data_IF_261754950542
#
_entry.id   IF_261754950542
#
_cell.length_a   1.000
_cell.length_b   1.000
_cell.length_c   1.000
_cell.angle_alpha   90.00
_cell.angle_beta   90.00
_cell.angle_gamma   90.00
#
_symmetry.space_group_name_H-M   'P 1'
#
loop_
_entity.id
_entity.type
_entity.pdbx_description
1 polymer ?
#
# COMPACT_ATOMS: atom_id res chain seq x y z
N UNK A 1 61.95 29.26 -17.18
CA UNK A 1 62.83 28.54 -16.15
C UNK A 1 62.38 28.49 -14.58
N UNK A 2 62.66 27.12 -14.39
CA UNK A 2 62.37 26.23 -13.37
C UNK A 2 61.02 26.26 -12.67
N UNK A 3 59.76 24.96 -13.22
CA UNK A 3 60.40 24.15 -11.70
C UNK A 3 60.26 24.31 -10.82
N UNK A 4 59.45 23.85 -9.47
CA UNK A 4 58.32 22.55 -9.19
C UNK A 4 58.18 23.09 -7.76
N UNK A 5 57.35 22.25 -7.22
CA UNK A 5 57.04 21.25 -6.42
C UNK A 5 55.95 21.20 -5.34
N UNK A 6 54.82 20.32 -5.33
CA UNK A 6 53.98 19.63 -4.68
C UNK A 6 53.45 19.90 -3.63
N UNK A 7 52.21 19.68 -3.78
CA UNK A 7 52.00 18.24 -4.21
C UNK A 7 50.32 18.11 -4.09
N UNK A 8 49.89 16.91 -4.91
CA UNK A 8 48.94 15.70 -4.41
C UNK A 8 47.50 16.27 -3.88
N UNK A 9 46.79 15.97 -4.94
CA UNK A 9 45.86 15.05 -4.93
C UNK A 9 44.86 14.43 -3.88
N UNK A 10 43.67 15.30 -3.86
CA UNK A 10 42.18 15.08 -4.13
C UNK A 10 41.17 15.49 -4.26
N UNK A 11 41.10 15.78 -5.87
CA UNK A 11 40.24 14.34 -6.01
C UNK A 11 38.56 15.03 -6.48
N UNK A 12 38.82 15.19 -7.49
CA UNK A 12 37.15 15.23 -8.11
C UNK A 12 35.88 16.59 -8.34
N UNK A 13 35.80 16.59 -9.03
CA UNK A 13 34.76 17.61 -9.88
C UNK A 13 33.40 17.03 -8.86
N UNK A 14 32.52 17.94 -8.54
CA UNK A 14 31.24 18.19 -9.33
C UNK A 14 31.04 19.57 -8.54
N UNK A 15 30.49 20.95 -9.20
CA UNK A 15 29.69 20.80 -10.74
C UNK A 15 28.39 21.38 -10.34
N UNK A 16 28.17 22.59 -10.41
CA UNK A 16 26.99 23.51 -10.21
C UNK A 16 26.30 22.77 -11.11
N UNK A 17 24.66 23.50 -10.85
CA UNK A 17 23.21 23.55 -11.62
C UNK A 17 22.32 23.48 -10.69
N UNK A 18 22.05 24.70 -10.29
CA UNK A 18 20.32 25.36 -11.21
C UNK A 18 19.27 24.86 -11.10
N UNK A 19 18.07 25.12 -10.45
CA UNK A 19 16.78 25.02 -10.87
C UNK A 19 15.76 24.17 -11.65
N UNK A 20 15.56 23.08 -11.72
CA UNK A 20 14.33 22.77 -12.16
C UNK A 20 12.98 21.57 -11.22
N UNK A 21 11.99 22.67 -11.42
CA UNK A 21 11.11 22.31 -11.01
C UNK A 21 10.21 21.20 -11.84
N UNK A 22 10.78 20.03 -10.87
CA UNK A 22 10.47 19.01 -11.19
C UNK A 22 8.79 18.62 -10.76
N UNK A 23 7.95 19.20 -11.90
CA UNK A 23 6.57 18.81 -12.23
C UNK A 23 6.57 17.38 -12.59
N UNK A 24 6.40 16.47 -11.12
CA UNK A 24 6.70 15.34 -11.42
C UNK A 24 5.12 14.75 -12.53
N UNK A 25 5.05 14.24 -13.49
CA UNK A 25 4.23 14.30 -13.94
C UNK A 25 2.95 13.26 -13.25
N UNK A 26 1.93 13.52 -13.00
CA UNK A 26 0.80 12.38 -12.79
C UNK A 26 0.86 11.37 -13.83
N UNK A 27 1.86 10.74 -13.56
CA UNK A 27 1.61 9.12 -14.22
C UNK A 27 0.52 8.64 -13.35
N UNK A 28 -0.39 8.98 -14.02
CA UNK A 28 -2.00 8.97 -14.24
C UNK A 28 -1.58 7.11 -14.29
N UNK A 29 -0.74 6.19 -13.95
CA UNK A 29 -0.67 5.15 -14.57
C UNK A 29 -2.16 4.65 -13.54
N UNK A 30 -3.17 4.18 -15.61
CA UNK A 30 -4.57 3.79 -15.50
C UNK A 30 -4.33 2.38 -14.30
N UNK A 31 -5.10 2.63 -13.67
CA UNK A 31 -5.15 2.34 -12.02
C UNK A 31 -5.47 0.47 -12.76
N UNK A 32 -4.36 -0.47 -12.24
CA UNK A 32 -4.40 -1.98 -13.16
C UNK A 32 -6.10 -2.55 -12.67
N UNK A 33 -6.59 -2.93 -12.76
CA UNK A 33 -8.01 -3.60 -12.42
C UNK A 33 -7.38 -4.13 -11.49
N UNK A 34 -7.58 -3.49 -10.19
CA UNK A 34 -7.53 -4.20 -8.75
C UNK A 34 -6.63 -3.32 -8.19
N UNK A 35 -5.39 -2.55 -8.78
CA UNK A 35 -4.16 -2.04 -7.78
C UNK A 35 -4.63 -0.46 -7.09
N UNK A 36 -4.33 -0.55 -5.93
CA UNK A 36 -4.21 0.47 -5.27
C UNK A 36 -2.93 1.25 -4.62
N UNK A 37 -2.77 2.33 -4.30
CA UNK A 37 -2.10 2.48 -3.04
C UNK A 37 -2.52 2.26 -1.95
N UNK A 38 -2.20 1.48 -0.69
CA UNK A 38 -2.44 1.74 0.49
C UNK A 38 -1.19 1.23 1.29
N UNK A 39 -1.68 1.25 2.74
CA UNK A 39 -1.06 0.92 3.58
C UNK A 39 -1.23 -0.15 4.73
N UNK A 40 -0.67 -1.41 4.82
CA UNK A 40 -0.26 -2.22 5.81
C UNK A 40 0.50 -2.53 7.07
N UNK A 41 -0.46 -2.53 8.45
CA UNK A 41 0.71 -2.79 9.49
C UNK A 41 0.31 -3.98 10.24
N UNK A 42 0.55 -4.93 10.77
CA UNK A 42 0.52 -6.17 11.96
C UNK A 42 0.05 -5.35 13.02
N UNK A 43 -1.37 -5.67 13.31
CA UNK A 43 -2.15 -5.64 14.72
C UNK A 43 -1.68 -6.71 15.55
N UNK A 44 -1.71 -7.96 15.51
CA UNK A 44 -1.02 -9.00 16.08
C UNK A 44 -0.55 -10.28 15.04
N UNK A 45 -0.42 -11.49 16.00
CA UNK A 45 -0.20 -12.63 15.42
C UNK A 45 0.90 -12.59 14.48
N UNK A 46 1.29 -12.91 13.26
CA UNK A 46 1.92 -13.51 11.88
C UNK A 46 1.57 -13.57 10.84
N UNK A 47 2.15 -12.72 10.35
CA UNK A 47 1.83 -12.71 8.19
C UNK A 47 3.56 -12.06 7.96
N UNK A 48 3.66 -13.10 6.77
CA UNK A 48 4.82 -12.77 5.81
C UNK A 48 4.11 -12.01 4.96
N UNK A 49 5.40 -10.50 4.84
CA UNK A 49 5.66 -9.45 4.00
C UNK A 49 4.92 -8.33 5.24
N UNK A 50 4.08 -8.52 5.97
CA UNK A 50 3.63 -7.49 6.90
C UNK A 50 4.56 -7.21 7.96
N UNK A 51 4.82 -6.26 8.61
CA UNK A 51 5.41 -5.87 9.72
C UNK A 51 4.58 -5.07 10.83
N UNK A 52 4.77 -5.17 12.21
CA UNK A 52 4.30 -4.01 13.18
C UNK A 52 4.37 -2.75 12.64
N UNK A 53 5.57 -1.94 11.77
CA UNK A 53 5.56 -1.15 11.45
C UNK A 53 4.17 -0.49 10.37
N UNK A 54 3.61 0.20 10.24
CA UNK A 54 3.00 0.88 8.78
C UNK A 54 3.74 0.83 7.49
N UNK A 55 3.68 -0.23 6.59
CA UNK A 55 4.21 -0.40 5.05
C UNK A 55 3.41 0.42 4.04
N UNK A 56 3.77 1.48 3.22
CA UNK A 56 3.12 1.87 2.12
C UNK A 56 3.43 0.80 1.36
N UNK A 57 2.48 0.49 0.11
CA UNK A 57 3.14 0.35 -1.21
C UNK A 57 1.69 -0.19 -2.63
N UNK A 58 1.85 -0.50 -3.80
CA UNK A 58 0.60 -0.71 -4.16
C UNK A 58 -0.24 -2.64 -4.10
N UNK A 59 -1.25 -1.89 -3.38
CA UNK A 59 -1.99 -3.48 -2.85
C UNK A 59 -2.63 -3.78 -4.47
N UNK A 60 -2.79 -5.22 -4.58
CA UNK A 60 -3.82 -5.60 -5.68
C UNK A 60 -4.65 -6.13 -4.58
N UNK A 61 -5.75 -5.73 -4.68
CA UNK A 61 -7.14 -6.64 -4.12
C UNK A 61 -8.55 -7.16 -5.54
N UNK A 62 -7.91 -8.56 -4.92
CA UNK A 62 -8.31 -9.78 -5.53
C UNK A 62 -10.13 -9.81 -4.59
N UNK A 63 -10.98 -10.72 -4.95
CA UNK A 63 -12.12 -11.23 -3.97
C UNK A 63 -11.40 -12.43 -2.99
N UNK A 64 -11.88 -12.05 -1.69
CA UNK A 64 -11.15 -12.74 -0.70
C UNK A 64 -9.32 -12.80 -0.62
N UNK A 65 -8.41 -11.39 -1.08
CA UNK A 65 -7.19 -11.68 -0.73
C UNK A 65 -6.65 -10.39 -1.74
N UNK A 66 -5.57 -10.17 -0.66
CA UNK A 66 -4.66 -8.87 -0.95
C UNK A 66 -3.34 -9.56 -1.47
N UNK A 67 -2.82 -8.77 -2.30
CA UNK A 67 -1.20 -8.73 -2.30
C UNK A 67 -0.49 -7.71 -2.39
N UNK A 68 0.47 -7.79 -1.32
CA UNK A 68 1.09 -6.92 -0.99
C UNK A 68 2.43 -7.31 -0.76
N UNK A 69 3.45 -6.41 -1.93
CA UNK A 69 4.74 -6.51 -2.29
C UNK A 69 5.24 -8.03 -2.40
N UNK A 70 4.55 -8.52 -3.11
CA UNK A 70 4.54 -10.17 -3.88
C UNK A 70 3.90 -11.01 -3.07
N UNK A 71 3.23 -11.14 -1.49
CA UNK A 71 2.84 -11.79 -0.65
C UNK A 71 1.42 -11.52 -0.92
N UNK A 72 0.93 -12.63 -1.00
CA UNK A 72 -0.58 -13.02 -0.84
C UNK A 72 -1.51 -13.25 0.43
N UNK A 73 -2.25 -12.40 0.90
CA UNK A 73 -2.41 -12.64 2.04
C UNK A 73 -4.05 -12.60 2.08
N UNK A 74 -4.76 -13.72 2.73
CA UNK A 74 -5.95 -14.08 2.43
C UNK A 74 -6.75 -13.56 3.58
N UNK A 75 -7.53 -12.64 3.13
CA UNK A 75 -8.32 -12.28 4.41
C UNK A 75 -9.98 -12.46 4.32
N UNK A 76 -9.82 -13.10 5.86
CA UNK A 76 -11.28 -13.77 6.10
C UNK A 76 -12.01 -13.31 6.54
N UNK A 77 -12.04 -11.96 7.10
CA UNK A 77 -13.06 -10.93 6.93
C UNK A 77 -12.31 -8.87 7.48
N UNK A 78 -13.26 -8.22 7.26
CA UNK A 78 -12.89 -6.92 7.02
C UNK A 78 -13.84 -6.82 8.54
N UNK A 79 -13.30 -5.82 9.57
CA UNK A 79 -14.13 -5.40 10.41
C UNK A 79 -15.21 -4.19 10.63
N UNK A 80 -15.98 -4.04 10.51
CA UNK A 80 -17.28 -2.89 10.71
C UNK A 80 -16.84 -1.94 10.89
N UNK A 81 -15.64 -1.65 11.98
CA UNK A 81 -15.54 -0.21 12.42
C UNK A 81 -14.51 0.38 11.73
N UNK A 82 -14.60 1.13 10.56
CA UNK A 82 -13.59 2.00 10.02
C UNK A 82 -12.80 2.62 11.48
N UNK A 83 -11.72 3.34 11.49
CA UNK A 83 -11.56 4.53 12.43
C UNK A 83 -10.28 5.64 11.38
N UNK A 84 -10.99 6.85 11.67
CA UNK A 84 -9.78 7.77 11.09
C UNK A 84 -7.87 7.20 11.94
N UNK A 85 -6.91 7.52 10.95
CA UNK A 85 -6.02 7.48 11.59
C UNK A 85 -5.76 8.46 12.79
N UNK A 86 -4.79 8.13 13.61
CA UNK A 86 -4.03 9.10 14.64
C UNK A 86 -3.03 10.25 13.79
N UNK A 87 -2.82 11.12 14.67
CA UNK A 87 -1.99 12.30 14.48
C UNK A 87 -0.83 11.73 13.86
N UNK A 88 0.15 10.79 14.75
CA UNK A 88 0.87 9.90 14.55
C UNK A 88 1.01 9.04 13.46
N UNK A 89 0.03 8.31 12.88
CA UNK A 89 -0.65 7.44 11.99
C UNK A 89 -0.26 8.40 10.49
N UNK A 90 -0.80 9.80 11.05
CA UNK A 90 -0.94 10.39 9.36
C UNK A 90 0.09 10.55 8.49
N UNK A 91 1.62 10.83 8.98
CA UNK A 91 2.66 10.88 9.23
C UNK A 91 2.90 9.65 7.74
N UNK A 92 2.96 8.79 8.25
CA UNK A 92 3.14 6.92 7.81
C UNK A 92 1.84 6.27 7.26
N UNK A 93 0.80 6.85 6.88
CA UNK A 93 -0.50 6.75 6.12
C UNK A 93 -1.22 7.82 4.96
N UNK A 94 -1.77 7.82 4.01
CA UNK A 94 -1.85 8.84 3.48
C UNK A 94 -3.44 9.63 4.17
N UNK A 95 -2.90 11.20 4.28
CA UNK A 95 -3.93 12.11 5.31
C UNK A 95 -5.29 11.89 5.27
N UNK A 96 -6.08 11.54 4.68
CA UNK A 96 -7.25 11.10 3.88
C UNK A 96 -7.67 9.54 4.38
N UNK A 97 -6.90 8.31 4.44
CA UNK A 97 -6.77 7.34 4.92
C UNK A 97 -7.95 7.02 5.82
N UNK A 98 -8.78 5.75 5.73
CA UNK A 98 -9.44 5.10 6.57
C UNK A 98 -8.73 3.89 6.85
N UNK A 99 -8.71 3.40 8.45
CA UNK A 99 -7.95 2.45 8.59
C UNK A 99 -9.24 1.11 9.23
N UNK A 100 -9.08 -0.09 8.06
CA UNK A 100 -9.89 -0.85 8.35
C UNK A 100 -8.79 -2.08 8.86
N UNK A 101 -9.93 -2.76 10.19
CA UNK A 101 -9.15 -4.01 10.18
C UNK A 101 -9.27 -5.36 9.86
N UNK A 102 -8.24 -6.35 9.57
CA UNK A 102 -8.63 -7.44 8.58
C UNK A 102 -8.34 -8.50 9.65
N UNK A 103 -9.11 -9.54 9.28
CA UNK A 103 -8.69 -11.01 10.10
C UNK A 103 -8.26 -11.63 9.08
N UNK A 104 -6.97 -12.24 8.79
CA UNK A 104 -6.24 -13.36 8.01
C UNK A 104 -6.57 -15.10 9.11
N UNK A 105 -5.79 -16.09 8.38
CA UNK A 105 -6.12 -16.99 8.85
C UNK A 105 -4.58 -16.94 10.50
N UNK A 106 -3.47 -15.99 10.23
CA UNK A 106 -2.78 -16.13 11.43
C UNK A 106 -2.36 -14.85 11.80
N UNK A 107 -2.98 -13.97 11.55
CA UNK A 107 -2.46 -12.59 11.98
C UNK A 107 -3.90 -11.64 12.10
N UNK A 108 -3.93 -10.35 12.59
CA UNK A 108 -5.05 -9.80 12.91
C UNK A 108 -4.03 -8.24 11.99
N UNK A 109 -4.57 -8.03 10.87
CA UNK A 109 -3.85 -6.48 10.29
C UNK A 109 -4.49 -5.47 10.35
N UNK A 110 -4.02 -4.49 10.53
CA UNK A 110 -4.75 -3.10 10.09
C UNK A 110 -4.14 -2.33 8.39
N UNK A 111 -5.34 -2.21 7.61
CA UNK A 111 -5.32 -1.90 6.47
C UNK A 111 -5.82 -0.44 6.21
N UNK A 112 -4.92 0.59 5.70
CA UNK A 112 -4.94 2.48 5.54
C UNK A 112 -5.26 2.04 4.24
N UNK A 113 -6.61 2.66 3.85
CA UNK A 113 -7.32 2.69 2.52
C UNK A 113 -7.48 4.28 2.12
N UNK A 114 -7.05 4.81 1.01
CA UNK A 114 -6.98 6.22 0.72
C UNK A 114 -8.81 6.18 0.72
N UNK A 115 -9.59 7.27 1.08
CA UNK A 115 -10.80 7.67 1.77
C UNK A 115 -11.90 7.43 0.24
N UNK A 116 -11.50 8.04 -1.04
CA UNK A 116 -11.76 8.09 -1.93
C UNK A 116 -11.72 6.67 -2.89
N UNK A 117 -11.06 5.80 -2.25
CA UNK A 117 -10.70 4.41 -2.61
C UNK A 117 -11.40 3.38 -1.66
N UNK A 118 -11.65 3.54 -0.55
CA UNK A 118 -12.46 2.64 0.53
C UNK A 118 -13.69 1.78 -0.05
N UNK A 119 -14.27 2.23 -0.79
CA UNK A 119 -15.91 1.80 -1.27
C UNK A 119 -15.31 0.67 -1.81
N UNK A 120 -14.74 0.94 -3.21
CA UNK A 120 -14.28 0.53 -4.42
C UNK A 120 -13.00 -1.11 -3.91
N UNK A 121 -12.45 -0.46 -3.12
CA UNK A 121 -11.40 -1.75 -2.54
C UNK A 121 -12.29 -2.69 -1.32
N UNK A 122 -13.66 -2.83 -0.60
CA UNK A 122 -14.36 -3.13 -0.31
C UNK A 122 -15.03 -4.29 -1.18
N UNK A 123 -15.75 -3.55 -1.90
CA UNK A 123 -16.55 -3.79 -3.02
C UNK A 123 -16.01 -5.17 -3.95
N UNK A 124 -14.23 -4.93 -3.78
CA UNK A 124 -13.50 -6.23 -4.59
C UNK A 124 -13.22 -6.78 -4.07
N UNK A 125 -13.01 -6.81 -2.47
CA UNK A 125 -12.40 -7.97 -1.74
C UNK A 125 -13.80 -8.66 -1.08
N UNK A 126 -15.23 -8.15 -1.24
CA UNK A 126 -15.97 -8.89 -1.33
C UNK A 126 -16.23 -10.44 -1.79
N UNK A 127 -16.24 -11.44 -1.62
CA UNK A 127 -16.61 -12.70 -2.55
C UNK A 127 -17.73 -12.44 -3.49
N UNK A 128 -17.65 -12.67 -4.77
CA UNK A 128 -18.78 -12.45 -5.51
C UNK A 128 -20.20 -13.35 -5.39
N UNK A 129 -20.86 -12.50 -4.92
CA UNK A 129 -22.03 -12.61 -4.59
C UNK A 129 -22.69 -13.22 -5.92
N UNK A 130 -22.77 -14.43 -5.61
CA UNK A 130 -23.42 -15.24 -6.85
C UNK A 130 -22.92 -16.54 -7.49
N UNK A 131 -22.82 -17.43 -6.49
CA UNK A 131 -23.57 -18.83 -6.23
C UNK A 131 -24.75 -18.87 -5.36
N UNK A 132 -25.60 -18.04 -6.31
CA UNK A 132 -27.72 -18.20 -5.34
C UNK A 132 -27.75 -20.03 -5.03
N UNK A 133 -28.47 -20.64 -4.56
CA UNK A 133 -29.10 -21.68 -4.94
C UNK A 133 -30.09 -21.69 -5.40
N UNK A 134 -29.86 -21.77 -7.12
CA UNK A 134 -30.72 -22.03 -8.12
C UNK A 134 -31.09 -23.74 -7.12
N UNK A 135 -32.66 -22.43 -6.95
CA UNK A 135 -33.72 -23.36 -6.62
C UNK A 135 -34.32 -23.98 -7.74
N UNK A 136 -33.46 -25.23 -8.60
CA UNK A 136 -34.17 -26.65 -8.93
C UNK A 136 -35.00 -26.68 -7.84
N UNK A 137 -35.92 -26.40 -8.05
CA UNK A 137 -37.62 -27.42 -7.44
C UNK A 137 -38.27 -27.35 -8.37
N UNK A 138 -38.11 -27.86 -8.91
CA UNK A 138 -39.58 -28.02 -10.41
C UNK A 138 -40.49 -28.80 -9.38
N UNK A 139 -41.96 -28.65 -9.13
CA UNK A 139 -42.89 -29.03 -8.90
C UNK A 139 -43.92 -28.70 -9.40
#
# INVERSE_FOLDING_TARGET
MLDDFFGSLVGGEIGYFIGRAIKAPFIRAKPGRGKMQAALRLESGSQEGVTETWRRGNIHVRPGLLEFRGNEIRVLRVYEAPREPTARERVRVHTDSIIYSIATPSARLLWAIPGPQSSRALSRLAPPTGCGPEAADKS
#
